data_IF_844782043382
#
_entry.id   IF_844782043382
#
_cell.length_a   1.000
_cell.length_b   1.000
_cell.length_c   1.000
_cell.angle_alpha   90.00
_cell.angle_beta   90.00
_cell.angle_gamma   90.00
#
_symmetry.space_group_name_H-M   'P 1'
#
loop_
_entity.id
_entity.type
_entity.pdbx_description
1 polymer ?
#
# COMPACT_ATOMS: atom_id res chain seq x y z
N UNK A 1 -14.50 -17.00 -4.34
CA UNK A 1 -13.42 -17.43 -3.52
C UNK A 1 -13.22 -16.10 -2.62
N UNK A 2 -12.65 -16.94 -1.67
CA UNK A 2 -11.94 -15.66 0.08
C UNK A 2 -10.81 -14.88 -0.41
N UNK A 3 -10.40 -15.33 -1.45
CA UNK A 3 -9.33 -14.77 -1.84
C UNK A 3 -9.38 -13.60 -2.74
N UNK A 4 -10.71 -13.10 -3.47
CA UNK A 4 -11.01 -12.42 -4.63
C UNK A 4 -11.13 -11.20 -4.10
N UNK A 5 -11.50 -10.61 -3.48
CA UNK A 5 -11.83 -9.32 -2.19
C UNK A 5 -9.94 -8.72 -2.12
N UNK A 6 -9.29 -9.90 -1.79
CA UNK A 6 -8.14 -9.17 -1.71
C UNK A 6 -7.37 -8.74 -2.76
N UNK A 7 -7.67 -9.41 -3.80
CA UNK A 7 -6.94 -9.30 -5.35
C UNK A 7 -7.33 -7.85 -5.91
N UNK A 8 -8.53 -7.57 -5.64
CA UNK A 8 -8.80 -6.77 -5.96
C UNK A 8 -8.42 -4.86 -5.05
N UNK A 9 -7.68 -5.28 -4.06
CA UNK A 9 -7.02 -4.52 -3.79
C UNK A 9 -5.42 -3.97 -4.09
N UNK A 10 -5.07 -4.77 -4.87
CA UNK A 10 -3.22 -4.85 -5.22
C UNK A 10 -3.45 -3.87 -6.59
N UNK A 11 -5.05 -3.75 -6.95
CA UNK A 11 -4.61 -2.37 -8.06
C UNK A 11 -4.72 -0.47 -7.53
N UNK A 12 -4.86 -0.86 -6.52
CA UNK A 12 -5.16 0.43 -5.55
C UNK A 12 -4.26 1.18 -6.09
N UNK A 13 -3.08 1.22 -6.18
CA UNK A 13 -2.54 2.49 -6.68
C UNK A 13 -2.76 2.94 -8.01
N UNK A 14 -2.80 1.85 -9.05
CA UNK A 14 -2.72 2.00 -10.33
C UNK A 14 -4.13 2.84 -10.73
N UNK A 15 -5.15 2.14 -9.67
CA UNK A 15 -6.54 2.86 -9.65
C UNK A 15 -6.20 4.60 -9.35
N UNK A 16 -5.63 4.99 -7.74
CA UNK A 16 -5.24 6.44 -7.52
C UNK A 16 -4.59 7.21 -8.40
N UNK A 17 -3.39 6.72 -9.24
CA UNK A 17 -3.14 7.30 -10.34
C UNK A 17 -3.78 7.45 -11.60
N UNK A 18 -5.08 6.66 -11.55
CA UNK A 18 -5.71 7.09 -13.04
C UNK A 18 -7.06 8.25 -12.73
N UNK A 19 -7.53 7.78 -11.63
CA UNK A 19 -7.96 8.81 -10.92
C UNK A 19 -8.20 10.27 -10.50
N UNK A 20 -6.52 10.55 -10.75
CA UNK A 20 -5.88 11.33 -9.93
C UNK A 20 -6.66 12.79 -9.97
N UNK A 21 -6.92 13.68 -9.74
CA UNK A 21 -7.25 15.47 -9.59
C UNK A 21 -6.36 16.16 -10.93
N UNK A 22 -6.94 16.77 -11.25
CA UNK A 22 -5.97 17.26 -12.78
C UNK A 22 -4.76 17.94 -11.79
N UNK A 23 -3.52 17.96 -11.90
CA UNK A 23 -1.85 18.66 -11.51
C UNK A 23 -1.72 17.75 -10.10
N UNK A 24 -2.83 16.71 -9.52
CA UNK A 24 -2.17 16.02 -8.94
C UNK A 24 -0.95 15.26 -8.61
N UNK A 25 0.16 15.31 -8.66
CA UNK A 25 0.69 14.05 -8.41
C UNK A 25 0.69 12.66 -8.20
N UNK A 26 1.36 11.72 -8.74
CA UNK A 26 0.86 10.50 -8.85
C UNK A 26 1.20 10.06 -7.00
N UNK A 27 2.13 10.45 -6.43
CA UNK A 27 2.48 10.29 -5.38
C UNK A 27 1.24 10.88 -4.12
N UNK A 28 0.79 12.15 -4.49
CA UNK A 28 -0.19 12.87 -3.52
C UNK A 28 -1.45 11.82 -3.67
N UNK A 29 -2.02 11.37 -5.42
CA UNK A 29 -3.17 10.58 -5.59
C UNK A 29 -3.20 9.36 -4.98
N UNK A 30 -2.17 8.75 -4.66
CA UNK A 30 -1.92 7.53 -3.95
C UNK A 30 -2.13 7.66 -2.61
N UNK A 31 -1.17 8.74 -1.53
CA UNK A 31 -1.28 9.08 -0.17
C UNK A 31 -3.11 9.81 -0.02
N UNK A 32 -3.50 10.29 -0.39
CA UNK A 32 -4.56 10.51 -0.46
C UNK A 32 -5.70 9.50 -0.55
N UNK A 33 -5.66 8.47 -1.58
CA UNK A 33 -6.47 7.31 -1.63
C UNK A 33 -5.90 6.28 -0.49
N UNK A 34 -4.88 6.10 -0.24
CA UNK A 34 -4.40 5.68 1.48
C UNK A 34 -5.15 6.18 2.63
N UNK A 35 -4.95 7.17 3.09
CA UNK A 35 -5.55 8.41 3.88
C UNK A 35 -7.37 7.85 3.67
N UNK A 36 -8.02 8.21 2.76
CA UNK A 36 -9.13 7.53 3.04
C UNK A 36 -9.70 6.26 2.93
N UNK A 37 -9.40 5.49 2.42
CA UNK A 37 -8.69 4.45 2.92
C UNK A 37 -8.89 4.10 4.45
N UNK A 38 -7.90 4.55 5.24
CA UNK A 38 -7.49 4.68 6.69
C UNK A 38 -8.65 5.35 7.44
N UNK A 39 -9.31 6.42 6.92
CA UNK A 39 -10.89 7.27 7.71
C UNK A 39 -11.88 5.85 7.10
N UNK A 40 -11.77 5.30 6.53
CA UNK A 40 -13.25 4.74 5.75
C UNK A 40 -12.89 2.51 6.41
N UNK A 41 -11.64 2.86 7.63
CA UNK A 41 -11.33 1.55 8.07
C UNK A 41 -11.11 0.46 7.10
N UNK A 42 -10.82 0.58 5.94
CA UNK A 42 -10.73 -0.34 5.00
C UNK A 42 -10.04 -1.44 4.85
N UNK A 43 -10.34 -2.69 5.01
CA UNK A 43 -9.47 -4.23 5.58
C UNK A 43 -8.39 -4.06 4.69
N UNK A 44 -8.34 -3.58 3.61
CA UNK A 44 -7.08 -3.44 2.52
C UNK A 44 -5.88 -2.61 2.79
N UNK A 45 -6.43 -1.98 4.30
CA UNK A 45 -4.69 -1.68 4.90
C UNK A 45 -4.81 -1.92 5.73
N UNK A 46 -5.48 -2.88 6.75
CA UNK A 46 -5.14 -3.99 7.85
C UNK A 46 -6.23 -3.09 8.66
N UNK A 47 -6.44 -2.39 8.68
CA UNK A 47 -7.43 -1.53 9.94
C UNK A 47 -9.16 -2.03 10.22
N UNK A 48 -9.33 -3.06 9.34
CA UNK A 48 -10.75 -3.82 9.68
C UNK A 48 -10.51 -4.79 11.33
N UNK A 49 -11.50 -4.27 11.70
CA UNK A 49 -11.38 -5.14 12.89
C UNK A 49 -12.69 -6.81 13.13
N UNK A 50 -13.32 -6.97 11.58
CA UNK A 50 -13.55 -7.90 10.98
C UNK A 50 -12.59 -9.28 11.09
N UNK A 51 -13.05 -10.43 12.49
CA UNK A 51 -12.59 -11.47 12.73
C UNK A 51 -12.66 -12.33 11.06
N UNK A 52 -13.21 -12.28 10.37
CA UNK A 52 -12.59 -12.72 9.02
C UNK A 52 -11.71 -12.47 8.06
N UNK A 53 -11.47 -11.47 8.24
CA UNK A 53 -10.36 -10.02 7.27
C UNK A 53 -9.25 -10.93 7.84
N UNK A 54 -9.27 -10.90 9.08
CA UNK A 54 -8.17 -11.24 9.62
C UNK A 54 -7.60 -12.86 9.46
N UNK A 55 -8.77 -13.56 9.81
CA UNK A 55 -8.85 -15.39 9.28
C UNK A 55 -8.18 -15.69 7.58
N UNK A 56 -8.74 -14.65 7.10
CA UNK A 56 -7.88 -14.73 5.63
C UNK A 56 -6.41 -14.29 5.33
N UNK A 57 -6.10 -13.13 6.24
CA UNK A 57 -4.87 -12.76 6.10
C UNK A 57 -4.38 -14.00 6.77
N UNK A 58 -4.21 -14.62 8.13
CA UNK A 58 -3.54 -15.87 8.35
C UNK A 58 -3.76 -16.48 7.84
N UNK A 59 -4.42 -17.11 7.10
CA UNK A 59 -4.61 -18.06 6.13
C UNK A 59 -3.76 -18.00 5.06
N UNK A 60 -3.61 -16.99 4.34
CA UNK A 60 -2.80 -16.49 3.37
C UNK A 60 -1.44 -16.62 3.73
N UNK A 61 -0.99 -16.05 5.02
CA UNK A 61 0.31 -15.82 5.41
C UNK A 61 1.17 -17.81 5.73
N UNK A 62 0.10 -18.45 6.35
CA UNK A 62 0.49 -20.11 6.47
C UNK A 62 0.20 -20.55 5.68
N UNK A 63 -0.34 -20.58 3.96
CA UNK A 63 -0.38 -21.31 3.16
C UNK A 63 0.51 -20.91 1.85
N UNK A 64 1.72 -21.26 1.68
CA UNK A 64 2.23 -20.76 1.06
C UNK A 64 1.93 -20.96 -0.68
N UNK A 65 0.99 -21.80 -1.19
CA UNK A 65 0.43 -21.38 -2.52
C UNK A 65 -0.50 -19.60 -2.58
N UNK A 66 -1.35 -19.69 -1.74
CA UNK A 66 -1.65 -18.51 -0.87
C UNK A 66 -0.82 -17.14 -1.26
N UNK A 67 0.44 -17.16 -0.58
CA UNK A 67 1.18 -16.86 -0.08
C UNK A 67 1.76 -15.92 -1.24
N UNK A 68 2.31 -17.15 -1.99
CA UNK A 68 2.82 -16.97 -4.11
C UNK A 68 1.78 -16.26 -4.32
N UNK A 69 0.57 -16.46 -4.76
CA UNK A 69 -0.59 -15.91 -5.47
C UNK A 69 -0.55 -14.76 -5.31
N UNK A 70 -0.91 -14.28 -3.55
CA UNK A 70 -0.96 -12.73 -3.40
C UNK A 70 0.56 -11.96 -4.09
N UNK A 71 1.73 -12.58 -4.04
CA UNK A 71 2.57 -11.73 -4.17
C UNK A 71 3.05 -12.00 -5.54
N UNK A 72 2.50 -12.88 -6.14
CA UNK A 72 2.14 -12.24 -7.97
C UNK A 72 0.93 -11.60 -8.19
N UNK A 73 0.29 -11.26 -7.56
CA UNK A 73 -0.79 -10.31 -7.85
C UNK A 73 -0.76 -9.08 -7.37
N UNK A 74 0.23 -8.87 -6.23
CA UNK A 74 0.71 -7.42 -5.35
C UNK A 74 2.04 -6.91 -6.78
N UNK A 75 2.93 -7.51 -7.16
CA UNK A 75 4.04 -7.66 -8.63
C UNK A 75 3.11 -7.03 -9.43
N UNK A 76 2.55 -7.96 -10.10
CA UNK A 76 0.90 -7.47 -10.93
C UNK A 76 0.74 -5.78 -10.94
N UNK A 77 -0.22 -5.73 -9.83
CA UNK A 77 -0.40 -4.34 -9.78
C UNK A 77 0.91 -2.98 -9.74
N UNK A 78 1.59 -3.76 -9.28
CA UNK A 78 3.22 -2.78 -9.33
C UNK A 78 3.27 -2.10 -10.62
N UNK A 79 3.53 -3.30 -11.34
CA UNK A 79 3.38 -3.44 -12.96
C UNK A 79 2.56 -2.35 -13.77
N UNK A 80 1.55 -2.82 -13.31
CA UNK A 80 0.20 -1.48 -13.70
C UNK A 80 0.28 -0.42 -13.80
N UNK A 81 0.71 -0.40 -12.49
CA UNK A 81 1.11 1.23 -11.96
C UNK A 81 2.16 1.74 -13.08
N UNK A 82 3.31 1.14 -12.84
CA UNK A 82 4.38 1.65 -13.61
C UNK A 82 4.09 1.70 -15.25
N UNK A 83 3.50 1.01 -15.78
CA UNK A 83 3.15 0.86 -17.19
C UNK A 83 2.07 2.41 -17.43
N UNK A 84 1.23 2.79 -16.52
CA UNK A 84 0.68 3.65 -16.28
C UNK A 84 1.03 5.14 -16.29
N UNK A 85 2.67 5.37 -15.30
CA UNK A 85 3.69 6.08 -15.56
C UNK A 85 4.00 6.21 -17.08
N UNK A 86 4.15 5.11 -17.19
CA UNK A 86 5.08 5.38 -18.39
C UNK A 86 4.23 5.64 -19.73
N UNK A 87 3.41 5.69 -19.41
CA UNK A 87 2.34 5.98 -20.77
C UNK A 87 1.98 7.77 -21.02
N UNK A 88 2.20 8.00 -19.60
CA UNK A 88 2.76 9.73 -19.41
C UNK A 88 3.91 10.40 -19.71
N UNK A 89 5.01 9.73 -19.31
CA UNK A 89 6.57 10.38 -18.86
C UNK A 89 7.20 9.87 -19.94
N UNK A 90 7.11 8.22 -20.50
CA UNK A 90 8.23 8.15 -21.96
C UNK A 90 8.82 7.45 -21.63
N UNK A 91 9.73 7.42 -19.75
CA UNK A 91 10.30 6.72 -19.23
C UNK A 91 9.94 4.85 -18.64
N UNK A 92 10.16 4.28 -19.06
CA UNK A 92 9.75 2.96 -17.94
C UNK A 92 10.65 2.35 -17.00
N UNK A 93 12.39 2.91 -17.10
CA UNK A 93 12.59 2.87 -16.07
C UNK A 93 12.72 3.67 -14.70
N UNK A 94 12.25 4.65 -15.16
CA UNK A 94 11.62 5.81 -13.90
C UNK A 94 10.70 5.29 -13.50
N UNK A 95 9.53 5.50 -14.63
CA UNK A 95 8.00 4.56 -13.91
C UNK A 95 8.04 3.49 -13.28
N UNK A 96 9.46 2.35 -13.61
CA UNK A 96 9.44 1.09 -12.53
C UNK A 96 9.81 1.58 -11.37
N UNK A 97 10.99 2.58 -10.81
CA UNK A 97 11.43 2.69 -10.09
C UNK A 97 9.91 3.36 -9.00
N UNK A 98 9.43 4.48 -10.02
CA UNK A 98 8.45 5.23 -8.90
C UNK A 98 7.33 4.48 -8.49
N UNK A 99 7.00 3.49 -9.45
CA UNK A 99 5.53 2.66 -9.04
C UNK A 99 6.14 1.58 -7.75
N UNK A 100 7.28 1.32 -7.74
CA UNK A 100 8.08 0.13 -6.74
C UNK A 100 8.26 0.82 -5.47
N UNK A 101 8.51 1.99 -5.70
CA UNK A 101 8.50 3.11 -4.22
C UNK A 101 7.19 3.46 -3.55
N UNK A 102 6.54 3.93 -4.67
CA UNK A 102 5.09 4.30 -4.16
C UNK A 102 3.97 3.02 -3.12
N UNK A 103 4.53 1.90 -4.30
CA UNK A 103 3.89 0.19 -3.63
C UNK A 103 4.27 0.00 -2.04
N UNK A 104 6.15 0.14 -2.04
CA UNK A 104 6.68 -0.32 -0.60
C UNK A 104 6.35 0.52 0.29
N UNK A 105 6.27 1.94 -0.01
CA UNK A 105 5.75 3.16 1.03
C UNK A 105 4.60 2.62 1.86
N UNK A 106 3.39 1.97 0.79
CA UNK A 106 1.82 1.63 1.14
C UNK A 106 2.19 0.83 1.73
N UNK A 107 2.62 -0.26 1.44
CA UNK A 107 2.95 -1.73 1.88
C UNK A 107 3.21 -2.05 3.67
N UNK A 108 4.69 -0.81 3.46
CA UNK A 108 4.91 -0.97 4.74
C UNK A 108 4.14 -0.18 5.91
N UNK A 109 3.17 0.67 5.68
CA UNK A 109 2.15 0.94 7.22
C UNK A 109 1.09 0.25 6.73
N UNK A 110 0.67 -0.88 5.95
CA UNK A 110 -0.15 -1.71 5.99
C UNK A 110 0.45 -2.59 6.82
N UNK A 111 1.90 -3.28 6.82
CA UNK A 111 2.53 -4.08 7.21
C UNK A 111 2.69 -3.59 8.88
N UNK A 112 2.73 -2.59 9.13
CA UNK A 112 3.11 -1.97 10.75
C UNK A 112 1.62 -2.20 11.38
N UNK A 113 0.29 -2.08 10.46
CA UNK A 113 -0.63 -1.85 11.16
C UNK A 113 -1.23 -3.35 11.79
N UNK A 114 -0.59 -4.68 10.70
CA UNK A 114 -0.68 -5.96 10.71
C UNK A 114 0.16 -6.26 12.10
N UNK A 115 1.09 -5.74 12.15
CA UNK A 115 2.08 -6.28 13.34
C UNK A 115 2.02 -5.56 14.39
N UNK A 116 1.35 -4.67 15.02
CA UNK A 116 0.56 -3.97 15.97
C UNK A 116 -0.28 -5.08 16.55
N UNK A 117 -1.72 -4.97 15.50
CA UNK A 117 -2.90 -5.54 16.08
C UNK A 117 -2.42 -6.74 16.01
N UNK A 118 -1.68 -7.36 15.16
CA UNK A 118 -1.45 -9.51 15.68
C UNK A 118 -0.54 -9.28 17.28
N UNK A 119 0.16 -8.06 17.69
CA UNK A 119 0.99 -8.26 18.87
C UNK A 119 -0.31 -7.40 20.11
N UNK A 120 -1.45 -7.46 19.75
CA UNK A 120 -2.31 -7.40 20.71
C UNK A 120 -3.11 -5.86 21.11
N UNK A 121 -2.43 -5.07 20.10
CA UNK A 121 -2.16 -3.17 20.04
C UNK A 121 -4.08 -3.37 19.41
N UNK A 122 -5.10 -2.56 20.34
CA UNK A 122 -6.23 -2.38 19.69
C UNK A 122 -6.42 -1.42 18.72
N UNK A 123 -7.46 -2.17 17.43
CA UNK A 123 -7.31 -1.26 16.21
C UNK A 123 -7.74 0.09 16.29
N UNK A 124 -8.53 0.46 16.93
CA UNK A 124 -8.56 2.41 17.14
C UNK A 124 -7.52 2.99 17.26
N UNK A 125 -6.96 2.48 17.83
CA UNK A 125 -5.26 3.13 18.61
C UNK A 125 -4.93 3.25 17.24
N UNK A 126 -4.47 2.08 16.78
CA UNK A 126 -3.60 2.08 15.26
C UNK A 126 -3.96 2.36 14.09
N UNK A 127 -5.84 2.65 14.19
CA UNK A 127 -6.18 3.53 13.39
C UNK A 127 -5.93 5.32 13.59
N UNK A 128 -5.86 5.49 14.67
CA UNK A 128 -5.80 6.91 15.15
C UNK A 128 -4.75 7.63 14.68
N UNK A 129 -3.31 6.67 14.80
CA UNK A 129 -2.04 7.15 14.25
C UNK A 129 -1.95 7.07 13.11
N UNK A 130 -2.36 5.89 12.28
CA UNK A 130 -1.81 5.89 10.84
C UNK A 130 -2.18 6.67 10.01
N UNK A 131 -2.87 7.89 10.10
CA UNK A 131 -2.18 8.89 9.20
C UNK A 131 -1.09 9.88 9.37
N UNK A 132 -0.98 9.89 10.15
CA UNK A 132 0.71 10.12 10.57
C UNK A 132 1.96 9.41 10.40
N UNK A 133 1.71 8.04 10.33
CA UNK A 133 2.43 6.98 9.86
C UNK A 133 2.54 7.26 8.65
N UNK A 134 1.36 7.35 7.66
CA UNK A 134 1.08 7.25 6.36
C UNK A 134 2.18 8.45 5.90
N UNK A 135 2.07 9.64 6.25
CA UNK A 135 2.59 10.98 6.47
C UNK A 135 3.75 10.48 5.89
N UNK A 136 4.71 10.01 7.19
CA UNK A 136 5.84 9.66 7.58
C UNK A 136 6.99 8.75 6.13
N UNK A 137 5.86 7.84 6.22
CA UNK A 137 5.75 6.64 5.07
C UNK A 137 6.34 7.39 3.66
N UNK A 138 5.44 8.64 3.50
CA UNK A 138 5.03 9.21 1.97
C UNK A 138 6.23 9.78 1.78
N UNK A 139 6.56 10.75 3.17
CA UNK A 139 7.59 11.32 3.26
C UNK A 139 9.08 11.44 2.05
N UNK A 140 9.15 9.66 2.61
CA UNK A 140 10.25 8.71 2.25
C UNK A 140 10.57 9.11 0.75
N UNK A 141 9.41 8.70 0.25
CA UNK A 141 9.52 8.77 -1.27
C UNK A 141 9.08 9.77 -2.42
N UNK A 142 8.91 11.13 -1.21
CA UNK A 142 8.91 12.23 -1.76
C UNK A 142 10.58 13.15 -1.76
N UNK A 143 11.17 13.21 -0.73
CA UNK A 143 12.33 13.31 -0.58
C UNK A 143 13.43 12.35 -0.95
N UNK A 144 13.25 11.25 -1.28
CA UNK A 144 14.02 10.13 -0.83
C UNK A 144 14.70 9.73 0.14
N UNK A 145 15.95 8.76 -0.15
CA UNK A 145 16.49 8.74 1.12
C UNK A 145 17.85 9.03 1.58
N UNK A 146 17.90 10.06 0.88
CA UNK A 146 19.55 11.10 0.71
C UNK A 146 19.98 11.42 2.10
N UNK A 147 19.22 11.87 3.40
CA UNK A 147 19.47 11.82 4.64
C UNK A 147 18.73 10.93 5.75
N UNK A 148 18.52 9.68 4.67
CA UNK A 148 17.92 8.73 5.44
C UNK A 148 18.73 7.55 6.46
N UNK A 149 19.26 7.99 7.74
CA UNK A 149 20.02 7.20 8.16
C UNK A 149 21.20 7.08 7.81
N UNK A 150 21.88 8.34 7.64
CA UNK A 150 23.39 8.76 7.70
C UNK A 150 24.07 8.95 9.19
N UNK A 151 25.22 7.72 8.91
CA UNK A 151 25.65 7.77 9.88
C UNK A 151 26.83 9.07 10.03
N UNK A 152 27.27 9.26 10.87
CA UNK A 152 27.85 10.48 11.62
C UNK A 152 29.47 10.09 11.24
#
# INVERSE_FOLDING_TARGET
MVFRPLEDHFGDTARAVRERRPEESPLDAVRRQFIEMVEARDPAVGLNGDPIARQVRELVMRTPVLMERAFLAAQKGTRDLAALLAEETGDIMAATVAAAMLSAARNAVIEEHHRRIDAGEDVDTVAADAPERAERAFALVEHGLGDYARKA
#
